data_IF_011029295353
#
_entry.id   IF_011029295353
#
_cell.length_a   1.000
_cell.length_b   1.000
_cell.length_c   1.000
_cell.angle_alpha   90.00
_cell.angle_beta   90.00
_cell.angle_gamma   90.00
#
_symmetry.space_group_name_H-M   'P 1'
#
loop_
_entity.id
_entity.type
_entity.pdbx_description
1 polymer ?
#
# COMPACT_ATOMS: atom_id res chain seq x y z
N UNK A 1 2.22 -0.55 29.38
CA UNK A 1 3.04 -2.36 29.89
C UNK A 1 1.83 -2.81 29.38
N UNK A 2 0.81 -3.06 29.96
CA UNK A 2 -0.04 -3.78 29.70
C UNK A 2 -1.31 -4.14 28.33
N UNK A 3 -1.14 -3.42 27.57
CA UNK A 3 -2.01 -3.47 26.08
C UNK A 3 -0.87 -3.77 25.24
N UNK A 4 0.24 -3.11 25.41
CA UNK A 4 1.35 -3.84 24.64
C UNK A 4 1.82 -5.40 24.42
N UNK A 5 1.72 -6.06 25.97
CA UNK A 5 2.07 -7.42 25.99
C UNK A 5 0.18 -8.22 25.60
N UNK A 6 -0.80 -7.60 25.84
CA UNK A 6 -1.77 -7.98 24.60
C UNK A 6 -1.95 -8.45 23.49
N UNK A 7 -1.46 -7.19 22.85
CA UNK A 7 -1.02 -7.07 21.38
C UNK A 7 -0.32 -8.62 20.70
N UNK A 8 1.22 -8.45 21.18
CA UNK A 8 1.82 -9.27 20.79
C UNK A 8 1.21 -11.15 21.45
N UNK A 9 0.49 -11.04 22.44
CA UNK A 9 -0.24 -12.75 22.38
C UNK A 9 -1.44 -12.92 21.57
N UNK A 10 -1.88 -11.66 21.07
CA UNK A 10 -3.10 -11.86 20.15
C UNK A 10 -1.98 -12.29 18.88
N UNK A 11 -1.33 -11.81 18.36
CA UNK A 11 -0.61 -12.10 16.96
C UNK A 11 0.29 -13.29 17.30
N UNK A 12 0.87 -13.79 18.21
CA UNK A 12 1.03 -15.30 18.68
C UNK A 12 -0.18 -16.15 18.76
N UNK A 13 -0.99 -15.73 19.30
CA UNK A 13 -2.29 -17.18 19.28
C UNK A 13 -2.38 -17.46 17.66
N UNK A 14 -2.65 -15.87 16.84
CA UNK A 14 -3.24 -15.96 15.39
C UNK A 14 -2.54 -16.92 14.63
N UNK A 15 -0.75 -16.31 15.12
CA UNK A 15 0.14 -17.30 14.32
C UNK A 15 0.18 -19.13 14.86
N UNK A 16 -0.44 -19.64 16.18
CA UNK A 16 -0.64 -20.53 16.68
C UNK A 16 -1.59 -21.39 15.88
N UNK A 17 -2.68 -20.79 15.30
CA UNK A 17 -3.58 -21.31 14.71
C UNK A 17 -3.37 -21.84 13.46
N UNK A 18 -2.76 -20.33 12.80
CA UNK A 18 -2.72 -20.40 11.23
C UNK A 18 -1.39 -21.55 10.55
N UNK A 19 -0.38 -21.55 12.14
CA UNK A 19 0.66 -21.80 11.33
C UNK A 19 0.45 -23.94 10.66
N UNK A 20 -0.87 -24.19 10.98
CA UNK A 20 -0.99 -25.36 10.79
C UNK A 20 -1.62 -25.72 9.32
N UNK A 21 -2.34 -24.43 8.66
CA UNK A 21 -2.87 -24.34 7.22
C UNK A 21 -2.01 -23.24 5.97
N UNK A 22 -1.11 -24.40 5.44
CA UNK A 22 0.08 -23.22 4.17
C UNK A 22 -1.40 -22.63 3.34
N UNK A 23 -1.93 -23.42 2.79
CA UNK A 23 -2.83 -22.98 2.28
C UNK A 23 -4.08 -21.90 2.47
N UNK A 24 -4.84 -21.44 3.31
CA UNK A 24 -5.00 -20.76 3.81
C UNK A 24 -4.31 -19.60 3.78
N UNK A 25 -2.99 -19.49 4.44
CA UNK A 25 -2.22 -18.16 4.53
C UNK A 25 -1.92 -18.10 2.81
N UNK A 26 -1.30 -18.88 2.07
CA UNK A 26 -0.92 -18.46 0.39
C UNK A 26 -2.30 -17.97 -0.01
N UNK A 27 -3.51 -18.50 0.17
CA UNK A 27 -4.65 -18.31 -0.03
C UNK A 27 -5.24 -16.32 0.04
N UNK A 28 -4.90 -15.96 1.21
CA UNK A 28 -5.17 -14.92 2.15
C UNK A 28 -3.79 -13.69 1.47
N UNK A 29 -2.56 -14.44 1.05
CA UNK A 29 -1.48 -13.57 0.48
C UNK A 29 -1.94 -13.44 -1.20
N UNK A 30 -2.24 -14.38 -1.99
CA UNK A 30 -2.85 -14.22 -3.24
C UNK A 30 -4.63 -12.84 -3.25
N UNK A 31 -5.19 -12.96 -2.25
CA UNK A 31 -6.48 -12.24 -2.08
C UNK A 31 -6.05 -11.21 -1.61
N UNK A 32 -4.62 -10.34 -1.19
CA UNK A 32 -4.13 -9.49 -0.75
C UNK A 32 -3.50 -8.57 -2.13
N UNK A 33 -3.10 -9.79 -3.10
CA UNK A 33 -2.32 -9.10 -4.50
C UNK A 33 -3.41 -8.98 -5.23
N UNK A 34 -4.03 -9.73 -5.81
CA UNK A 34 -5.56 -9.59 -6.00
C UNK A 34 -6.36 -8.48 -5.94
N UNK A 35 -6.71 -7.80 -4.88
CA UNK A 35 -7.31 -6.63 -4.69
C UNK A 35 -6.46 -5.02 -4.82
N UNK A 36 -5.23 -5.05 -4.83
CA UNK A 36 -4.42 -4.36 -5.53
C UNK A 36 -3.95 -4.00 -6.61
N UNK A 37 -4.04 -5.16 -7.67
CA UNK A 37 -4.05 -5.43 -9.02
C UNK A 37 -5.56 -5.24 -9.45
N UNK A 38 -7.02 -5.40 -9.12
CA UNK A 38 -7.76 -5.43 -9.44
C UNK A 38 -7.77 -3.31 -9.18
N UNK A 39 -7.41 -2.69 -7.77
CA UNK A 39 -7.09 -1.56 -7.51
C UNK A 39 -6.90 -0.54 -8.54
N UNK A 40 -5.54 -1.33 -9.07
CA UNK A 40 -4.48 -0.42 -10.14
C UNK A 40 -5.43 -0.24 -11.63
N UNK A 41 -5.71 -1.83 -11.96
CA UNK A 41 -6.55 -1.94 -13.29
C UNK A 41 -7.62 -1.11 -13.71
N UNK A 42 -8.73 -1.11 -12.50
CA UNK A 42 -9.87 -0.75 -12.68
C UNK A 42 -9.68 1.14 -12.92
N UNK A 43 -8.57 1.36 -11.62
CA UNK A 43 -8.72 2.91 -11.70
C UNK A 43 -7.73 3.34 -13.37
N UNK A 44 -6.66 2.63 -13.75
CA UNK A 44 -5.89 2.91 -14.94
C UNK A 44 -7.54 2.52 -16.26
N UNK A 45 -8.15 1.45 -15.61
CA UNK A 45 -9.64 1.92 -17.04
C UNK A 45 -10.39 2.68 -16.89
N UNK A 46 -10.74 3.70 -15.69
CA UNK A 46 -11.51 4.65 -15.86
C UNK A 46 -10.59 6.15 -15.62
N UNK A 47 -9.39 5.89 -15.77
CA UNK A 47 -9.00 7.72 -16.16
C UNK A 47 -8.77 7.62 -17.77
N UNK A 48 -8.32 6.27 -18.32
CA UNK A 48 -8.62 5.89 -19.84
C UNK A 48 -9.67 6.41 -20.28
N UNK A 49 -10.73 6.45 -19.92
CA UNK A 49 -12.25 6.66 -19.99
C UNK A 49 -12.71 7.88 -19.95
N UNK A 50 -12.18 8.46 -18.75
CA UNK A 50 -12.35 9.70 -18.25
C UNK A 50 -12.02 11.14 -18.86
N UNK A 51 -10.37 10.68 -19.20
CA UNK A 51 -9.31 11.45 -19.87
C UNK A 51 -9.57 12.10 -21.11
N UNK A 52 -10.24 11.33 -22.06
CA UNK A 52 -11.07 11.91 -23.02
C UNK A 52 -11.92 13.21 -22.81
N UNK A 53 -12.65 13.12 -21.67
CA UNK A 53 -14.02 14.06 -21.35
C UNK A 53 -13.28 15.36 -20.90
N UNK A 54 -12.48 14.69 -19.77
CA UNK A 54 -11.85 15.96 -19.06
C UNK A 54 -10.39 15.46 -18.32
N UNK A 55 -9.59 16.96 -19.37
CA UNK A 55 -8.01 16.37 -19.09
C UNK A 55 -7.22 16.87 -17.64
N UNK A 56 -7.72 17.34 -16.82
CA UNK A 56 -7.84 17.34 -15.32
C UNK A 56 -6.98 15.72 -14.79
N UNK A 57 -8.40 14.78 -15.21
CA UNK A 57 -7.58 13.57 -14.70
C UNK A 57 -6.17 13.15 -15.60
N UNK A 58 -5.64 13.72 -16.21
CA UNK A 58 -4.41 13.44 -16.72
C UNK A 58 -3.48 13.91 -15.42
N UNK A 59 -3.51 14.74 -14.78
CA UNK A 59 -2.86 14.97 -13.85
C UNK A 59 -2.40 14.47 -12.77
N UNK A 60 -4.06 14.53 -12.30
CA UNK A 60 -4.88 13.02 -11.33
C UNK A 60 -3.82 11.22 -11.48
N UNK A 61 -3.73 11.37 -12.59
CA UNK A 61 -3.13 9.60 -13.44
C UNK A 61 -1.51 10.63 -13.38
N UNK A 62 -0.99 11.48 -13.11
CA UNK A 62 0.27 11.75 -13.00
C UNK A 62 0.64 11.92 -10.72
N UNK A 63 0.08 12.18 -10.24
CA UNK A 63 -0.15 12.07 -9.12
C UNK A 63 0.23 10.66 -8.58
N UNK A 64 -0.91 10.10 -9.13
CA UNK A 64 -1.08 8.60 -9.23
C UNK A 64 0.42 7.80 -9.62
N UNK A 65 0.99 8.20 -11.06
CA UNK A 65 2.30 7.37 -11.41
C UNK A 65 3.17 7.74 -10.67
N UNK A 66 3.47 9.05 -9.65
CA UNK A 66 4.27 9.63 -9.08
C UNK A 66 3.85 8.82 -7.77
N UNK A 67 2.95 8.51 -7.33
CA UNK A 67 2.67 7.77 -5.79
C UNK A 67 3.57 6.45 -5.69
N UNK A 68 2.84 5.51 -6.62
CA UNK A 68 3.49 4.06 -7.58
C UNK A 68 5.01 4.48 -7.37
N UNK A 69 5.56 4.93 -8.24
CA UNK A 69 7.09 5.01 -8.51
C UNK A 69 7.62 5.26 -7.19
N UNK A 70 7.19 6.38 -6.50
CA UNK A 70 7.60 6.51 -5.09
C UNK A 70 7.60 5.67 -4.13
N UNK A 71 6.92 4.97 -3.81
CA UNK A 71 6.07 3.68 -3.09
C UNK A 71 7.08 2.70 -3.45
N UNK A 72 7.30 2.18 -4.76
CA UNK A 72 8.05 1.32 -5.04
C UNK A 72 9.42 1.43 -4.74
N UNK A 73 9.94 2.91 -5.21
CA UNK A 73 11.50 3.12 -5.03
C UNK A 73 11.80 2.71 -3.53
N UNK A 74 11.11 3.83 -2.86
CA UNK A 74 11.58 4.01 -0.87
C UNK A 74 11.35 2.59 -1.30
N UNK A 75 10.73 1.77 -1.04
CA UNK A 75 10.44 0.38 -0.40
C UNK A 75 11.67 -0.38 -0.80
N UNK A 76 12.07 -0.60 -1.82
CA UNK A 76 12.89 -1.40 -2.60
C UNK A 76 14.03 -0.77 -2.01
N UNK A 77 14.32 0.46 -1.40
CA UNK A 77 16.11 1.06 -1.28
C UNK A 77 16.22 0.89 0.09
N UNK A 78 14.74 0.43 0.94
CA UNK A 78 14.60 0.43 2.07
C UNK A 78 15.03 -1.10 2.36
N UNK A 79 14.51 -2.30 1.75
CA UNK A 79 14.84 -3.66 1.73
C UNK A 79 16.11 -3.42 1.48
N UNK A 80 16.74 -3.36 0.50
CA UNK A 80 17.90 -3.92 0.35
C UNK A 80 18.74 -2.96 1.12
N UNK A 81 18.74 -2.77 1.78
CA UNK A 81 19.31 -1.93 2.98
C UNK A 81 19.36 -2.85 4.48
N UNK A 82 17.89 -3.28 5.19
CA UNK A 82 17.52 -3.39 5.84
C UNK A 82 16.72 -5.31 5.31
N UNK A 83 17.21 -6.61 5.76
CA UNK A 83 16.63 -7.74 5.53
C UNK A 83 16.00 -8.15 6.44
N UNK A 84 14.81 -8.80 6.56
CA UNK A 84 14.02 -8.69 7.80
C UNK A 84 13.36 -9.86 7.72
N UNK A 85 13.53 -11.09 8.40
CA UNK A 85 12.72 -12.09 7.44
C UNK A 85 11.32 -12.21 8.09
N UNK A 86 10.69 -12.87 7.25
CA UNK A 86 8.90 -12.88 7.39
C UNK A 86 8.52 -13.81 8.43
N UNK A 87 7.59 -13.17 9.16
CA UNK A 87 7.29 -14.55 10.17
C UNK A 87 6.47 -15.86 9.46
N UNK A 88 6.06 -16.07 8.18
CA UNK A 88 5.87 -17.43 7.97
C UNK A 88 6.86 -18.42 7.81
N UNK A 89 8.15 -17.39 7.57
CA UNK A 89 9.53 -18.72 7.64
C UNK A 89 10.25 -19.01 8.84
N UNK A 90 9.45 -18.55 10.04
CA UNK A 90 9.81 -19.20 11.12
C UNK A 90 8.82 -20.40 11.26
N UNK A 91 7.42 -20.88 10.44
CA UNK A 91 6.44 -21.55 10.65
C UNK A 91 6.89 -22.96 9.55
N UNK A 92 7.23 -22.04 8.36
CA UNK A 92 7.81 -23.09 6.74
C UNK A 92 9.33 -22.92 6.45
N UNK A 93 9.56 -23.18 7.25
CA UNK A 93 11.28 -23.20 6.57
C UNK A 93 11.79 -23.24 5.01
N UNK A 94 11.05 -24.29 4.82
CA UNK A 94 10.94 -24.40 3.14
C UNK A 94 10.56 -23.13 2.46
N UNK A 95 9.81 -22.38 2.83
CA UNK A 95 9.08 -21.08 2.79
C UNK A 95 10.09 -19.55 2.91
N UNK A 96 11.17 -19.93 3.35
CA UNK A 96 12.18 -18.85 3.44
C UNK A 96 12.32 -17.60 2.93
N UNK A 97 11.45 -16.51 3.47
CA UNK A 97 11.30 -15.15 2.60
C UNK A 97 11.82 -14.22 3.51
N UNK A 98 12.89 -13.51 2.70
CA UNK A 98 13.30 -12.18 3.30
C UNK A 98 12.17 -10.91 2.81
N UNK A 99 12.95 -9.90 3.26
CA UNK A 99 12.42 -8.69 2.99
C UNK A 99 10.76 -7.97 3.42
N UNK A 100 10.45 -8.52 4.36
CA UNK A 100 9.54 -8.69 5.35
C UNK A 100 8.86 -6.95 5.49
N UNK A 101 10.49 -6.25 5.92
CA UNK A 101 10.03 -4.53 6.34
C UNK A 101 10.39 -3.76 5.27
N UNK A 102 9.81 -2.71 4.53
CA UNK A 102 8.26 -2.69 4.98
C UNK A 102 7.35 -2.83 4.39
N UNK A 103 5.81 -3.19 4.60
CA UNK A 103 5.14 -3.59 3.69
C UNK A 103 4.60 -2.82 2.40
N UNK A 104 5.13 -3.27 1.01
CA UNK A 104 4.95 -2.86 0.12
C UNK A 104 3.59 -2.87 -0.21
N UNK A 105 2.68 -3.53 -0.08
CA UNK A 105 1.34 -3.65 -0.28
C UNK A 105 0.53 -2.32 0.37
N UNK A 106 1.07 -2.45 1.42
CA UNK A 106 0.53 -1.26 2.75
C UNK A 106 0.60 -0.29 1.98
N UNK A 107 2.04 0.23 1.39
CA UNK A 107 2.77 1.16 1.34
C UNK A 107 2.45 1.96 0.05
N UNK A 108 1.86 0.66 -0.84
CA UNK A 108 1.51 1.70 -2.36
C UNK A 108 0.08 2.06 -2.32
N UNK A 109 -0.81 0.37 -1.60
CA UNK A 109 -2.86 0.90 -1.78
C UNK A 109 -2.59 2.26 -0.57
N UNK A 110 -1.48 2.93 0.31
CA UNK A 110 -2.35 3.42 1.11
C UNK A 110 -1.69 4.91 0.12
N UNK A 111 -0.73 5.03 -0.38
CA UNK A 111 -0.38 6.17 -1.37
C UNK A 111 -1.49 6.66 -2.40
N UNK A 112 -1.70 5.23 -2.84
CA UNK A 112 -2.59 5.14 -4.03
C UNK A 112 -4.21 6.11 -3.23
N UNK A 113 -4.43 5.57 -2.31
CA UNK A 113 -5.48 5.97 -1.24
C UNK A 113 -5.55 7.28 -1.23
N UNK A 114 -4.72 8.19 -0.64
CA UNK A 114 -3.92 9.07 -0.63
C UNK A 114 -4.54 10.17 -1.46
N UNK A 115 -3.99 9.97 -2.83
CA UNK A 115 -4.16 10.39 -4.46
C UNK A 115 -5.42 10.69 -4.82
N UNK A 116 -6.31 9.86 -4.40
CA UNK A 116 -7.71 9.37 -4.71
C UNK A 116 -8.15 10.29 -3.73
N UNK A 117 -7.91 10.28 -2.32
CA UNK A 117 -8.88 10.73 -1.95
C UNK A 117 -8.82 12.26 -1.45
N UNK A 118 -7.73 12.84 -1.83
CA UNK A 118 -7.59 14.70 -2.26
C UNK A 118 -8.09 14.74 -3.19
N UNK A 119 -8.36 14.27 -4.36
CA UNK A 119 -9.20 14.38 -5.74
C UNK A 119 -10.52 13.99 -5.37
N UNK A 120 -10.82 12.87 -5.02
CA UNK A 120 -12.59 12.31 -5.02
C UNK A 120 -12.47 11.46 -3.47
N UNK A 121 -13.05 12.03 -2.25
CA UNK A 121 -13.35 12.10 -0.93
C UNK A 121 -13.82 10.29 -0.80
N UNK A 122 -15.40 10.19 -1.16
CA UNK A 122 -15.59 9.33 -1.76
C UNK A 122 -15.09 7.59 -2.16
N UNK A 123 -14.32 8.06 -3.11
CA UNK A 123 -13.34 7.00 -4.08
C UNK A 123 -11.92 6.38 -2.59
N UNK A 124 -11.73 8.12 -2.45
CA UNK A 124 -10.81 7.77 -1.44
C UNK A 124 -10.87 6.77 -0.37
N UNK A 125 -12.24 7.25 0.71
CA UNK A 125 -12.29 6.32 1.31
C UNK A 125 -12.75 4.77 1.62
N UNK A 126 -13.28 4.29 -0.09
CA UNK A 126 -13.54 3.08 0.03
C UNK A 126 -12.02 2.48 -0.42
N UNK A 127 -10.94 3.46 -0.99
CA UNK A 127 -9.51 2.59 -0.90
C UNK A 127 -9.19 2.85 -0.33
N UNK A 128 -9.10 3.55 0.90
CA UNK A 128 -8.62 3.12 2.82
C UNK A 128 -9.27 2.14 3.25
N UNK A 129 -10.69 1.55 3.02
CA UNK A 129 -11.49 0.50 3.64
C UNK A 129 -10.43 -0.78 3.04
N UNK A 130 -10.16 -0.81 1.44
CA UNK A 130 -9.33 -1.92 0.69
C UNK A 130 -8.08 -1.78 1.31
N UNK A 131 -7.46 -0.16 1.90
CA UNK A 131 -5.73 -0.64 2.15
C UNK A 131 -6.24 -1.26 4.01
N UNK A 132 -7.56 -1.00 4.80
CA UNK A 132 -7.40 -2.01 5.48
C UNK A 132 -7.51 -3.51 5.55
N UNK A 133 -8.24 -4.07 4.06
CA UNK A 133 -8.53 -4.97 4.05
C UNK A 133 -7.30 -5.74 3.50
N UNK A 134 -6.21 -5.10 2.63
CA UNK A 134 -4.88 -5.47 2.81
C UNK A 134 -3.80 -5.35 3.58
N UNK A 135 -4.18 -4.69 4.57
CA UNK A 135 -3.84 -4.77 5.84
C UNK A 135 -3.59 -6.30 7.38
N UNK A 136 -5.35 -6.60 6.72
CA UNK A 136 -5.93 -7.34 7.88
C UNK A 136 -5.06 -8.97 6.80
N UNK A 137 -5.40 -8.75 5.14
CA UNK A 137 -4.92 -9.63 4.67
C UNK A 137 -3.18 -10.04 4.40
N UNK A 138 -2.49 -9.12 4.85
CA UNK A 138 -0.92 -9.13 5.03
C UNK A 138 -0.21 -9.57 6.16
N UNK A 139 -1.23 -9.39 7.41
CA UNK A 139 -1.36 -10.01 8.69
C UNK A 139 -1.38 -11.47 8.98
N UNK A 140 -2.80 -11.20 7.97
CA UNK A 140 -3.00 -12.89 8.61
C UNK A 140 -2.56 -13.81 7.70
N UNK A 141 -2.04 -13.78 6.31
CA UNK A 141 -1.20 -14.83 5.57
C UNK A 141 0.35 -14.38 6.13
N UNK A 142 1.24 -14.24 7.20
CA UNK A 142 2.26 -14.28 8.08
C UNK A 142 3.03 -13.70 6.89
N UNK A 143 2.82 -12.88 6.48
CA UNK A 143 4.12 -12.03 5.56
C UNK A 143 4.72 -10.86 6.11
N UNK A 144 3.72 -10.10 6.43
CA UNK A 144 4.56 -9.04 7.25
C UNK A 144 4.20 -9.01 9.08
N UNK A 145 5.02 -8.62 9.49
CA UNK A 145 5.09 -8.14 11.12
C UNK A 145 3.98 -6.98 11.15
N UNK A 146 3.09 -7.05 12.51
CA UNK A 146 2.50 -5.60 12.37
C UNK A 146 3.15 -4.37 12.54
N UNK A 147 4.50 -4.50 12.20
CA UNK A 147 4.80 -2.95 12.36
C UNK A 147 5.22 -2.50 10.94
N UNK A 148 5.57 -3.63 10.12
CA UNK A 148 6.12 -3.74 8.76
C UNK A 148 4.78 -2.91 7.61
N UNK A 149 3.63 -2.82 8.52
CA UNK A 149 2.02 -2.65 7.97
C UNK A 149 2.03 -1.38 8.13
N UNK A 150 2.12 -1.14 9.99
CA UNK A 150 2.00 0.17 10.40
C UNK A 150 3.17 1.32 9.94
N UNK A 151 4.38 1.11 9.73
CA UNK A 151 5.51 1.74 8.69
C UNK A 151 4.69 1.91 7.18
N UNK A 152 4.41 0.52 6.85
CA UNK A 152 3.93 0.85 5.45
C UNK A 152 2.93 1.95 5.52
N UNK A 153 1.80 1.93 6.43
CA UNK A 153 0.62 2.93 6.79
C UNK A 153 1.20 4.22 6.20
N UNK A 154 1.85 4.66 7.29
CA UNK A 154 2.47 5.92 7.61
C UNK A 154 3.53 6.42 6.41
N UNK A 155 4.30 5.32 5.87
CA UNK A 155 5.20 5.92 4.65
C UNK A 155 4.48 6.04 3.21
N UNK A 156 2.99 5.33 3.08
CA UNK A 156 2.47 5.51 2.26
C UNK A 156 1.69 6.76 2.33
N UNK A 157 1.51 7.29 3.23
CA UNK A 157 0.50 8.33 3.66
C UNK A 157 1.46 9.31 3.10
N UNK A 158 2.63 9.49 3.56
CA UNK A 158 3.87 10.50 3.05
C UNK A 158 4.13 10.78 1.66
N UNK A 159 4.32 9.83 1.05
CA UNK A 159 4.41 9.34 -0.12
C UNK A 159 3.10 10.10 -1.17
N UNK A 160 1.62 9.69 -0.89
CA UNK A 160 0.72 9.93 -1.16
C UNK A 160 0.82 11.60 -1.21
N UNK A 161 0.78 12.25 -0.14
CA UNK A 161 0.79 13.61 -0.21
C UNK A 161 1.97 14.43 -1.08
N UNK A 162 2.82 13.38 -0.70
CA UNK A 162 3.97 14.25 -1.33
C UNK A 162 3.46 14.54 -2.75
N UNK A 163 2.98 13.32 -3.73
CA UNK A 163 3.00 13.37 -4.79
C UNK A 163 2.00 14.37 -5.17
N UNK A 164 1.18 14.55 -4.21
CA UNK A 164 0.23 15.44 -4.91
C UNK A 164 0.69 17.06 -4.72
N UNK A 165 1.23 17.37 -3.84
CA UNK A 165 2.05 18.45 -3.55
C UNK A 165 2.73 19.02 -4.88
N UNK A 166 4.16 17.82 -4.46
CA UNK A 166 4.84 18.01 -6.16
C UNK A 166 4.01 18.32 -7.97
N UNK A 167 3.19 17.62 -7.56
CA UNK A 167 2.13 18.04 -9.06
C UNK A 167 1.19 19.45 -8.78
N UNK A 168 0.74 19.15 -7.74
CA UNK A 168 0.23 21.03 -7.63
C UNK A 168 0.98 22.29 -7.94
N UNK A 169 2.41 21.73 -7.46
CA UNK A 169 3.56 22.80 -7.35
C UNK A 169 3.86 23.06 -9.24
N UNK A 170 3.71 21.62 -10.18
CA UNK A 170 3.93 21.97 -11.30
C UNK A 170 3.06 22.48 -12.14
N UNK A 171 1.49 22.51 -11.70
CA UNK A 171 0.48 22.81 -12.27
C UNK A 171 0.74 24.44 -11.84
N UNK A 172 1.09 25.12 -10.70
CA UNK A 172 0.53 26.55 -10.21
C UNK A 172 1.29 26.83 -10.78
N UNK A 173 2.36 26.69 -11.46
CA UNK A 173 3.73 27.04 -12.38
C UNK A 173 2.94 27.07 -13.77
N UNK A 174 2.33 25.96 -14.51
CA UNK A 174 2.11 26.24 -15.47
C UNK A 174 0.83 27.36 -15.79
N UNK A 175 0.19 27.54 -15.04
CA UNK A 175 -1.39 28.90 -14.87
C UNK A 175 -0.83 29.84 -14.78
N UNK A 176 0.46 30.24 -14.11
CA UNK A 176 1.18 31.53 -13.80
C UNK A 176 1.54 32.09 -15.24
N UNK A 177 1.70 31.11 -16.16
CA UNK A 177 3.10 31.13 -17.12
C UNK A 177 1.87 31.27 -18.33
N UNK A 178 0.67 31.28 -18.64
CA UNK A 178 -0.35 31.25 -19.61
C UNK A 178 -1.04 32.31 -19.88
N UNK A 179 -1.10 33.24 -18.29
CA UNK A 179 -1.83 34.64 -17.74
C UNK A 179 -0.98 36.24 -18.61
N UNK A 180 0.65 35.15 -18.63
CA UNK A 180 1.54 36.33 -19.04
C UNK A 180 1.79 36.27 -20.12
#
# INVERSE_FOLDING_TARGET
MKKTIKFFMVTYYLYQILKHNLEILRFLDFLRDLILFLVIFVFCLWVFKESFKNKKILWIFAEFFVAVFLSILIVQLIKNNYIVIRPISYFYPGEQLFDSFPSQHTTLMTAISVVILNNFIEWGILMFLLTALIAIFSWLSLMHWPIDIIVGLLLGYLIGAFSVQIIKLFYGFKRKKIEN
#
